data_IF_169469225593
#
_entry.id   IF_169469225593
#
_cell.length_a   1.000
_cell.length_b   1.000
_cell.length_c   1.000
_cell.angle_alpha   90.00
_cell.angle_beta   90.00
_cell.angle_gamma   90.00
#
_symmetry.space_group_name_H-M   'P 1'
#
loop_
_entity.id
_entity.type
_entity.pdbx_description
1 polymer ?
#
# COMPACT_ATOMS: atom_id res chain seq x y z
N UNK A 1 -16.09 -19.38 32.92
CA UNK A 1 -14.96 -19.24 32.16
C UNK A 1 -13.97 -19.42 30.53
N UNK A 2 -14.00 -18.34 30.07
CA UNK A 2 -13.80 -18.45 28.62
C UNK A 2 -12.46 -18.57 28.63
N UNK A 3 -11.01 -19.28 28.24
CA UNK A 3 -9.71 -19.12 28.43
C UNK A 3 -9.82 -18.58 27.10
N UNK A 4 -8.79 -17.52 27.49
CA UNK A 4 -8.55 -16.73 26.33
C UNK A 4 -7.18 -17.40 25.96
N UNK A 5 -6.74 -17.59 24.60
CA UNK A 5 -5.59 -18.15 24.39
C UNK A 5 -4.95 -17.01 23.48
N UNK A 6 -3.72 -16.81 24.72
CA UNK A 6 -2.80 -15.63 24.48
C UNK A 6 -2.49 -15.89 23.00
N UNK A 7 -2.16 -15.30 21.92
CA UNK A 7 -1.61 -15.44 20.43
C UNK A 7 -0.37 -14.51 20.88
N UNK A 8 0.90 -15.50 21.51
CA UNK A 8 2.02 -14.73 21.62
C UNK A 8 2.38 -14.31 20.15
N UNK A 9 1.93 -13.34 20.23
CA UNK A 9 3.37 -12.48 19.29
C UNK A 9 4.30 -12.52 19.59
N UNK A 10 5.22 -13.04 19.15
CA UNK A 10 6.61 -12.95 19.14
C UNK A 10 7.35 -11.71 19.28
N UNK A 11 8.28 -10.88 19.98
CA UNK A 11 8.23 -9.52 19.42
C UNK A 11 9.84 -9.22 18.69
N UNK A 12 10.00 -10.10 17.75
CA UNK A 12 11.36 -10.53 17.40
C UNK A 12 11.10 -10.51 15.49
N UNK A 13 10.92 -9.30 15.05
CA UNK A 13 10.21 -8.97 13.95
C UNK A 13 10.81 -7.38 13.20
N UNK A 14 11.61 -6.55 13.99
CA UNK A 14 11.91 -5.33 14.04
C UNK A 14 13.36 -5.74 13.13
N UNK A 15 13.33 -6.26 12.00
CA UNK A 15 14.14 -6.48 11.05
C UNK A 15 13.37 -5.42 9.92
N UNK A 16 13.85 -4.31 9.34
CA UNK A 16 13.50 -3.66 8.76
C UNK A 16 12.97 -4.18 7.57
N UNK A 17 11.75 -3.73 7.32
CA UNK A 17 10.63 -4.80 6.17
C UNK A 17 11.09 -4.63 5.00
N UNK A 18 11.46 -3.66 4.67
CA UNK A 18 12.55 -2.99 3.52
C UNK A 18 13.87 -3.81 3.45
N UNK A 19 14.70 -4.16 4.46
CA UNK A 19 15.51 -5.48 3.49
C UNK A 19 15.61 -6.76 3.35
N UNK A 20 14.08 -7.28 4.29
CA UNK A 20 13.75 -8.86 3.88
C UNK A 20 13.72 -8.87 2.80
N UNK A 21 12.51 -8.32 1.68
CA UNK A 21 11.36 -8.04 0.95
C UNK A 21 12.05 -7.64 -0.29
N UNK A 22 13.11 -6.76 -0.28
CA UNK A 22 14.20 -6.13 -1.60
C UNK A 22 14.76 -7.07 -2.25
N UNK A 23 15.58 -8.24 -1.64
CA UNK A 23 15.71 -9.04 -2.04
C UNK A 23 15.13 -10.42 -3.10
N UNK A 24 13.65 -10.72 -2.18
CA UNK A 24 12.44 -11.13 -3.25
C UNK A 24 11.64 -10.21 -4.45
N UNK A 25 12.12 -8.99 -4.68
CA UNK A 25 11.21 -8.41 -5.58
C UNK A 25 12.14 -7.81 -6.63
N UNK A 26 12.95 -8.69 -7.52
CA UNK A 26 14.34 -8.05 -7.94
C UNK A 26 13.69 -7.46 -9.01
N UNK A 27 14.53 -6.23 -8.80
CA UNK A 27 14.24 -4.76 -9.87
C UNK A 27 15.03 -4.99 -11.26
N UNK A 28 16.00 -6.35 -11.40
CA UNK A 28 16.73 -6.48 -12.59
C UNK A 28 15.55 -7.17 -13.41
N UNK A 29 15.12 -6.90 -14.93
CA UNK A 29 14.89 -7.59 -15.78
C UNK A 29 15.43 -9.12 -16.23
N UNK A 30 14.64 -9.88 -16.41
CA UNK A 30 15.15 -11.35 -16.41
C UNK A 30 16.02 -11.31 -18.10
N UNK A 31 17.01 -12.23 -17.90
CA UNK A 31 17.73 -12.01 -19.18
C UNK A 31 17.06 -12.53 -20.70
N UNK A 32 16.19 -12.61 -20.89
CA UNK A 32 15.55 -13.12 -22.11
C UNK A 32 14.76 -11.88 -22.25
N UNK A 33 14.38 -10.93 -21.33
CA UNK A 33 13.68 -9.61 -21.81
C UNK A 33 14.31 -8.86 -22.04
N UNK A 34 15.68 -9.07 -21.78
CA UNK A 34 16.73 -7.78 -21.67
C UNK A 34 17.20 -8.64 -23.25
N UNK A 35 17.29 -9.99 -23.40
CA UNK A 35 17.61 -10.09 -24.90
C UNK A 35 16.34 -9.64 -26.09
N UNK A 36 15.72 -9.79 -25.79
CA UNK A 36 14.17 -9.40 -26.49
C UNK A 36 14.69 -7.79 -26.86
N UNK A 37 14.33 -6.91 -25.54
CA UNK A 37 14.66 -5.33 -25.70
C UNK A 37 16.06 -5.31 -26.97
N UNK A 38 16.73 -5.73 -26.65
CA UNK A 38 18.06 -5.54 -27.30
C UNK A 38 18.24 -6.01 -28.88
N UNK A 39 16.99 -7.14 -28.87
CA UNK A 39 16.63 -7.79 -30.51
C UNK A 39 15.22 -6.76 -31.35
N UNK A 40 14.80 -5.88 -29.91
CA UNK A 40 13.74 -4.87 -30.71
C UNK A 40 14.57 -3.75 -31.12
N UNK A 41 15.32 -3.21 -30.51
CA UNK A 41 16.07 -2.33 -31.03
C UNK A 41 16.87 -2.10 -32.20
N UNK A 42 17.52 -3.48 -32.53
CA UNK A 42 18.08 -3.91 -33.59
C UNK A 42 17.13 -4.15 -34.83
N UNK A 43 16.09 -4.45 -34.77
CA UNK A 43 14.57 -5.14 -35.68
C UNK A 43 14.33 -3.71 -36.38
N UNK A 44 13.97 -2.87 -35.27
CA UNK A 44 13.18 -1.33 -35.17
C UNK A 44 14.29 -0.42 -35.99
N UNK A 45 15.36 -0.28 -36.06
CA UNK A 45 15.85 0.80 -36.77
C UNK A 45 16.59 0.01 -37.94
N UNK A 46 16.45 -1.19 -38.51
CA UNK A 46 16.21 -2.18 -39.60
C UNK A 46 15.16 -2.00 -40.45
N UNK A 47 14.05 -1.76 -39.93
CA UNK A 47 13.00 -1.50 -40.09
C UNK A 47 12.45 -0.18 -40.76
N UNK A 48 13.23 0.84 -40.83
CA UNK A 48 13.24 2.37 -40.59
C UNK A 48 12.05 3.06 -39.53
N UNK A 49 11.87 2.32 -38.47
CA UNK A 49 11.25 2.71 -37.36
C UNK A 49 11.71 3.66 -36.68
N UNK A 50 11.09 5.25 -37.15
CA UNK A 50 12.22 6.28 -36.84
C UNK A 50 11.61 6.48 -35.34
N UNK A 51 12.09 7.04 -34.37
CA UNK A 51 11.40 7.46 -33.25
C UNK A 51 11.10 9.21 -33.24
N UNK A 52 9.76 9.19 -32.78
CA UNK A 52 8.63 10.42 -32.32
C UNK A 52 9.84 11.28 -32.78
N UNK A 53 9.69 12.18 -33.38
CA UNK A 53 10.62 13.45 -33.44
C UNK A 53 10.52 14.77 -32.37
N UNK A 54 9.33 14.61 -31.72
CA UNK A 54 9.11 15.37 -30.29
C UNK A 54 9.19 14.54 -29.13
N UNK A 55 8.98 13.30 -29.14
CA UNK A 55 9.16 12.56 -27.93
C UNK A 55 9.97 11.71 -27.75
N UNK A 56 10.71 10.89 -28.76
CA UNK A 56 11.88 9.65 -29.03
C UNK A 56 11.62 8.41 -28.52
N UNK A 57 9.86 8.32 -28.66
CA UNK A 57 9.45 7.15 -28.47
C UNK A 57 9.30 6.39 -29.79
N UNK A 58 9.56 4.77 -30.14
CA UNK A 58 9.04 4.18 -30.77
C UNK A 58 7.76 3.26 -30.38
N UNK A 59 6.88 2.30 -31.91
CA UNK A 59 5.98 1.40 -30.99
C UNK A 59 6.87 0.39 -30.12
N UNK A 60 7.74 -0.02 -29.98
CA UNK A 60 8.05 -0.77 -28.65
C UNK A 60 8.26 -0.48 -27.45
N UNK A 61 8.61 1.51 -27.35
CA UNK A 61 8.86 1.69 -26.27
C UNK A 61 7.04 1.84 -25.76
N UNK A 62 6.33 2.42 -26.50
CA UNK A 62 4.99 2.69 -26.10
C UNK A 62 4.03 1.28 -25.67
N UNK A 63 4.72 0.82 -26.39
CA UNK A 63 4.38 -1.24 -25.63
C UNK A 63 4.75 -1.62 -23.93
N UNK A 64 6.19 -1.01 -24.02
CA UNK A 64 6.73 -0.95 -22.26
C UNK A 64 6.28 -0.38 -21.62
N UNK A 65 6.04 1.09 -22.02
CA UNK A 65 5.10 1.97 -20.97
C UNK A 65 3.59 1.41 -20.42
N UNK A 66 2.83 0.94 -21.86
CA UNK A 66 1.52 0.06 -21.80
C UNK A 66 1.58 -0.66 -20.67
N UNK A 67 2.64 -1.73 -20.73
CA UNK A 67 2.75 -2.62 -19.89
C UNK A 67 3.32 -1.96 -18.41
N UNK A 68 4.12 -0.98 -18.48
CA UNK A 68 4.67 -0.65 -17.01
C UNK A 68 3.33 -0.29 -16.19
N UNK A 69 2.40 0.89 -17.39
CA UNK A 69 1.14 1.16 -16.83
C UNK A 69 0.32 0.10 -16.21
N UNK A 70 -0.14 -0.77 -16.90
CA UNK A 70 -1.22 -2.48 -16.53
C UNK A 70 -0.49 -2.38 -15.39
N UNK A 71 0.89 -2.96 -15.18
CA UNK A 71 1.67 -3.59 -13.89
C UNK A 71 1.82 -2.87 -13.12
N UNK A 72 1.93 -1.06 -12.92
CA UNK A 72 1.48 -0.32 -11.52
C UNK A 72 -0.38 -0.56 -11.32
N UNK A 73 -0.87 -0.74 -12.27
CA UNK A 73 -2.53 -0.69 -11.16
C UNK A 73 -2.93 -1.91 -11.03
N UNK A 74 -2.09 -3.00 -11.82
CA UNK A 74 -2.19 -4.29 -11.17
C UNK A 74 -1.77 -4.00 -9.89
N UNK A 75 -0.68 -4.11 -9.91
CA UNK A 75 -0.05 -3.74 -8.06
C UNK A 75 -1.37 -2.76 -7.48
N UNK A 76 -1.11 -1.83 -7.71
CA UNK A 76 -2.18 -0.63 -6.98
C UNK A 76 -3.81 -1.25 -6.42
N UNK A 77 -4.60 -2.02 -7.69
CA UNK A 77 -5.31 -3.05 -7.17
C UNK A 77 -5.52 -3.79 -6.23
N UNK A 78 -3.66 -4.57 -6.37
CA UNK A 78 -3.66 -5.72 -5.16
C UNK A 78 -3.32 -5.75 -4.00
N UNK A 79 -2.81 -3.74 -4.08
CA UNK A 79 -3.04 -3.65 -2.35
C UNK A 79 -4.29 -3.03 -1.80
N UNK A 80 -4.91 -2.00 -3.00
CA UNK A 80 -6.22 -1.92 -2.44
C UNK A 80 -7.09 -3.03 -1.94
N UNK A 81 -6.86 -4.29 -2.48
CA UNK A 81 -8.00 -5.24 -2.16
C UNK A 81 -7.33 -6.01 -0.89
N UNK A 82 -5.79 -6.09 -0.72
CA UNK A 82 -5.52 -6.42 0.36
C UNK A 82 -5.78 -5.39 1.81
N UNK A 83 -6.03 -4.36 1.19
CA UNK A 83 -5.91 -3.03 3.12
C UNK A 83 -7.56 -3.08 3.11
N UNK A 84 -8.44 -3.42 2.10
CA UNK A 84 -10.27 -3.67 2.14
C UNK A 84 -10.39 -3.94 3.35
N UNK A 85 -9.97 -5.54 3.74
CA UNK A 85 -10.61 -6.20 5.17
C UNK A 85 -9.82 -5.88 6.26
N UNK A 86 -8.88 -4.63 6.52
CA UNK A 86 -8.20 -4.23 7.45
C UNK A 86 -9.31 -3.11 7.47
N UNK A 87 -9.56 -1.97 6.43
CA UNK A 87 -10.25 -1.02 6.67
C UNK A 87 -12.06 -1.25 7.21
N UNK A 88 -12.73 -2.82 6.47
CA UNK A 88 -13.66 -3.17 7.04
C UNK A 88 -13.40 -3.12 8.21
N UNK A 89 -12.61 -4.16 9.00
CA UNK A 89 -12.64 -4.19 10.44
C UNK A 89 -12.20 -2.59 11.44
N UNK A 90 -11.54 -2.34 10.87
CA UNK A 90 -11.19 -0.87 11.48
C UNK A 90 -12.36 -0.08 11.20
N UNK A 91 -13.08 0.12 10.39
CA UNK A 91 -14.41 1.08 10.72
C UNK A 91 -15.52 0.38 11.42
N UNK A 92 -15.52 -1.43 11.34
CA UNK A 92 -16.42 -1.53 13.23
C UNK A 92 -15.98 -1.54 13.83
N UNK A 93 -14.63 -1.52 14.30
CA UNK A 93 -14.16 -1.24 15.50
C UNK A 93 -14.77 0.50 16.09
N UNK A 94 -13.87 1.10 15.22
CA UNK A 94 -14.61 2.63 15.10
C UNK A 94 -16.09 2.97 15.78
N UNK A 95 -17.06 1.74 14.98
CA UNK A 95 -18.35 2.07 15.10
C UNK A 95 -18.34 1.69 16.80
N UNK A 96 -17.91 0.48 17.13
CA UNK A 96 -17.86 0.10 18.61
C UNK A 96 -17.13 1.00 19.50
N UNK A 97 -16.69 1.85 19.53
CA UNK A 97 -15.72 2.50 19.77
C UNK A 97 -16.48 4.03 20.41
N UNK A 98 -17.13 4.30 19.54
CA UNK A 98 -18.02 5.43 19.57
C UNK A 98 -19.18 5.44 20.14
N UNK A 99 -19.91 3.64 20.24
CA UNK A 99 -20.77 3.39 20.82
C UNK A 99 -20.89 3.63 22.44
N UNK A 100 -19.34 2.96 22.75
CA UNK A 100 -19.06 2.68 23.99
C UNK A 100 -19.31 4.44 24.40
N UNK A 101 -18.08 5.20 24.14
CA UNK A 101 -17.92 6.14 24.04
C UNK A 101 -19.26 7.44 24.29
N UNK A 102 -20.06 6.96 23.68
CA UNK A 102 -21.83 7.50 24.05
C UNK A 102 -22.18 6.93 25.51
N UNK A 103 -22.22 5.93 25.61
CA UNK A 103 -22.39 5.32 26.73
C UNK A 103 -21.98 5.71 27.64
N UNK A 104 -20.95 5.91 27.94
CA UNK A 104 -20.11 6.66 29.10
C UNK A 104 -20.49 7.92 29.24
N UNK A 105 -20.73 9.06 28.30
CA UNK A 105 -21.54 10.36 28.16
C UNK A 105 -23.02 10.18 28.96
N UNK A 106 -23.71 9.01 28.10
CA UNK A 106 -24.96 9.15 28.96
C UNK A 106 -25.28 8.35 30.25
N UNK A 107 -24.09 7.89 30.62
CA UNK A 107 -23.89 7.65 32.17
C UNK A 107 -23.96 8.58 33.11
N UNK A 108 -24.39 9.99 32.74
CA UNK A 108 -24.74 11.39 33.37
C UNK A 108 -25.29 11.35 35.07
N UNK A 109 -24.55 11.15 35.68
CA UNK A 109 -25.11 11.54 37.29
C UNK A 109 -25.79 11.63 37.69
N UNK A 110 -26.68 12.95 37.05
CA UNK A 110 -27.67 13.69 37.86
C UNK A 110 -28.95 13.45 36.89
N UNK A 111 -29.08 12.39 36.30
CA UNK A 111 -30.57 11.47 36.28
C UNK A 111 -30.71 10.57 37.72
N UNK A 112 -30.36 10.74 38.14
CA UNK A 112 -30.60 9.89 39.52
C UNK A 112 -30.79 10.83 40.75
N UNK A 113 -31.32 12.09 40.71
CA UNK A 113 -31.34 12.79 41.74
C UNK A 113 -33.24 12.59 42.21
N UNK A 114 -33.75 11.52 42.72
CA UNK A 114 -34.75 11.25 43.11
C UNK A 114 -34.88 10.43 44.01
N UNK A 115 -35.06 10.67 45.19
CA UNK A 115 -35.97 9.93 46.74
C UNK A 115 -34.64 9.12 47.05
N UNK A 116 -34.66 9.60 48.98
CA UNK A 116 -33.84 8.67 49.80
C UNK A 116 -34.74 7.61 50.11
N UNK A 117 -34.49 6.13 49.57
CA UNK A 117 -34.95 5.29 49.72
C UNK A 117 -33.95 4.45 49.96
N UNK A 118 -33.35 4.19 50.67
CA UNK A 118 -32.56 2.30 51.06
C UNK A 118 -30.44 2.84 50.66
N UNK A 119 -30.20 3.37 51.81
CA UNK A 119 -28.41 3.49 51.66
C UNK A 119 -27.90 2.24 50.87
N UNK A 120 -28.00 1.10 51.25
CA UNK A 120 -27.86 0.15 50.76
C UNK A 120 -27.89 -0.27 49.39
N UNK A 121 -29.40 0.07 48.69
CA UNK A 121 -29.37 0.06 47.39
C UNK A 121 -28.95 1.04 46.53
N UNK A 122 -28.44 2.56 47.21
CA UNK A 122 -27.66 3.68 46.77
C UNK A 122 -26.23 3.16 46.23
N UNK A 123 -25.65 2.42 47.02
CA UNK A 123 -24.31 1.85 47.30
C UNK A 123 -24.27 0.70 46.36
N UNK A 124 -25.24 -0.28 46.28
CA UNK A 124 -25.57 -1.46 45.05
C UNK A 124 -25.03 -0.94 43.63
N UNK A 125 -26.79 0.56 43.21
CA UNK A 125 -26.79 0.76 42.20
C UNK A 125 -25.57 1.92 41.56
N UNK A 126 -24.80 2.32 42.58
CA UNK A 126 -23.40 3.11 42.55
C UNK A 126 -22.10 1.87 42.23
N UNK A 127 -22.50 1.05 42.22
CA UNK A 127 -21.35 -0.01 42.28
C UNK A 127 -21.31 -0.59 40.96
N UNK A 128 -23.00 -1.04 40.52
CA UNK A 128 -23.48 -1.23 39.06
C UNK A 128 -23.20 -0.22 38.19
N UNK A 129 -23.15 1.20 38.35
CA UNK A 129 -22.81 2.27 37.54
C UNK A 129 -21.46 1.96 37.31
N UNK A 130 -20.52 2.25 38.34
CA UNK A 130 -19.05 1.80 38.02
C UNK A 130 -18.89 0.86 37.41
N UNK A 131 -19.25 -0.45 37.77
CA UNK A 131 -18.89 -1.66 37.14
C UNK A 131 -19.36 -1.61 35.69
N UNK A 132 -20.35 -0.59 35.12
CA UNK A 132 -20.95 -0.70 33.68
C UNK A 132 -19.85 -0.01 33.33
N UNK A 133 -19.40 0.99 33.93
CA UNK A 133 -18.48 2.36 33.13
C UNK A 133 -17.72 1.88 32.82
N UNK A 134 -16.75 0.57 33.96
CA UNK A 134 -15.48 0.59 33.93
C UNK A 134 -15.42 -0.82 32.89
N UNK A 135 -16.88 -1.52 32.06
CA UNK A 135 -16.79 -2.37 30.72
C UNK A 135 -17.02 -1.39 29.66
N UNK A 136 -17.75 -0.49 29.44
CA UNK A 136 -17.77 0.49 28.39
C UNK A 136 -16.09 1.14 28.06
N UNK A 137 -15.60 1.50 29.40
CA UNK A 137 -13.95 1.78 28.93
C UNK A 137 -12.91 0.72 28.57
N UNK A 138 -13.31 -0.06 28.84
CA UNK A 138 -12.53 -1.55 28.31
C UNK A 138 -12.64 -1.66 26.99
N UNK A 139 -14.01 -1.29 26.92
CA UNK A 139 -14.38 -1.73 25.16
C UNK A 139 -14.24 -0.50 24.50
N UNK A 140 -13.91 0.86 24.91
CA UNK A 140 -12.96 1.79 24.37
C UNK A 140 -11.26 1.54 24.13
N UNK A 141 -10.68 1.26 25.37
CA UNK A 141 -9.47 0.97 25.47
C UNK A 141 -9.01 -0.06 23.96
N UNK A 142 -9.57 -1.09 24.39
CA UNK A 142 -9.71 -2.73 23.35
C UNK A 142 -9.87 -2.21 22.02
N UNK A 143 -10.84 -1.84 21.74
CA UNK A 143 -10.84 -1.17 20.45
C UNK A 143 -10.46 -0.25 19.92
N UNK A 144 -9.69 0.73 20.71
CA UNK A 144 -8.77 1.67 20.10
C UNK A 144 -7.08 0.81 20.12
N UNK A 145 -7.02 0.09 20.85
CA UNK A 145 -5.58 -1.03 20.41
C UNK A 145 -5.57 -1.85 19.49
N UNK A 146 -6.96 -2.17 19.09
CA UNK A 146 -7.11 -3.10 18.11
C UNK A 146 -7.03 -2.13 16.76
N UNK A 147 -7.58 -0.74 16.61
CA UNK A 147 -7.49 0.28 15.47
C UNK A 147 -6.29 0.60 15.12
N UNK A 148 -5.05 0.88 16.28
CA UNK A 148 -3.74 1.15 15.71
C UNK A 148 -2.95 -0.35 15.31
N UNK A 149 -3.08 -1.43 15.94
CA UNK A 149 -2.84 -2.65 15.35
C UNK A 149 -3.45 -2.53 13.98
N UNK A 150 -4.44 -2.37 13.47
CA UNK A 150 -4.88 -2.30 12.02
C UNK A 150 -4.45 -1.49 10.89
N UNK A 151 -4.22 -0.01 11.77
CA UNK A 151 -3.46 1.20 11.48
C UNK A 151 -2.01 0.59 10.98
N UNK A 152 -0.99 0.30 11.28
CA UNK A 152 0.27 -0.52 11.27
C UNK A 152 0.03 -1.40 10.25
N UNK A 153 -0.41 -2.28 10.26
CA UNK A 153 -0.73 -3.35 9.26
C UNK A 153 -1.12 -2.96 7.98
N UNK A 154 -2.04 -1.88 7.92
CA UNK A 154 -2.26 -1.29 6.43
C UNK A 154 -0.98 -0.43 6.35
N UNK A 155 -0.24 0.48 7.18
CA UNK A 155 0.92 1.11 6.81
C UNK A 155 1.58 0.12 5.80
N UNK A 156 1.98 -1.03 6.87
CA UNK A 156 3.23 -2.20 6.00
C UNK A 156 2.52 -2.57 4.90
N UNK A 157 0.99 -3.01 4.41
CA UNK A 157 0.70 -3.18 2.87
C UNK A 157 0.81 -2.56 2.21
N UNK A 158 0.46 -1.21 2.31
CA UNK A 158 0.51 0.10 1.18
C UNK A 158 2.40 0.34 1.33
N UNK A 159 3.58 0.13 2.21
CA UNK A 159 4.91 0.04 2.11
C UNK A 159 5.37 -0.69 1.01
N UNK A 160 4.91 -2.12 0.88
CA UNK A 160 5.01 -3.19 0.09
C UNK A 160 4.42 -2.76 -1.41
N UNK A 161 3.41 -2.50 -0.91
CA UNK A 161 2.71 -2.35 -2.05
C UNK A 161 3.43 -0.87 -3.38
N UNK A 162 3.96 0.17 -2.68
CA UNK A 162 4.77 0.76 -3.16
C UNK A 162 6.01 0.17 -3.79
N UNK A 163 6.36 -0.55 -3.18
CA UNK A 163 8.24 -1.12 -3.43
C UNK A 163 7.77 -2.00 -4.38
N UNK A 164 6.86 -2.62 -4.66
CA UNK A 164 6.42 -3.48 -5.72
C UNK A 164 6.30 -2.79 -7.06
N UNK A 165 5.68 -1.43 -6.97
CA UNK A 165 5.14 -0.50 -8.08
C UNK A 165 6.75 0.23 -8.37
N UNK A 166 7.77 0.72 -7.45
CA UNK A 166 8.85 0.73 -7.70
C UNK A 166 9.99 0.08 -8.88
N UNK A 167 9.91 -0.84 -8.00
CA UNK A 167 10.52 -1.91 -8.54
C UNK A 167 9.68 -2.28 -10.11
N UNK A 168 8.54 -2.15 -10.78
CA UNK A 168 7.99 -2.94 -11.51
C UNK A 168 8.37 -1.75 -12.58
N UNK A 169 8.75 -0.16 -12.20
CA UNK A 169 8.79 0.96 -12.85
C UNK A 169 10.45 0.39 -12.75
N UNK A 170 11.41 0.74 -12.32
CA UNK A 170 12.79 0.58 -12.28
C UNK A 170 12.76 -0.80 -12.93
N UNK A 171 12.72 -1.99 -13.52
CA UNK A 171 12.45 -2.94 -14.27
C UNK A 171 12.03 -2.70 -15.90
N UNK A 172 11.17 -1.77 -15.84
CA UNK A 172 10.39 -1.23 -17.04
C UNK A 172 11.92 0.05 -17.85
N UNK A 173 12.58 0.59 -16.88
CA UNK A 173 13.42 1.81 -16.91
C UNK A 173 15.00 1.02 -17.99
N UNK A 174 15.38 0.21 -16.88
CA UNK A 174 15.85 -1.04 -17.61
C UNK A 174 15.92 -1.18 -18.74
N UNK A 175 15.25 -1.77 -19.03
CA UNK A 175 14.19 -2.17 -20.42
C UNK A 175 14.83 -1.11 -21.54
N UNK A 176 13.87 -0.35 -21.32
CA UNK A 176 14.20 1.00 -22.09
C UNK A 176 15.30 1.28 -22.56
N UNK A 177 16.40 1.21 -21.44
CA UNK A 177 18.05 1.52 -21.68
C UNK A 177 17.78 0.45 -22.33
N UNK A 178 17.82 -0.80 -22.03
CA UNK A 178 18.46 -1.81 -22.72
C UNK A 178 18.04 -1.70 -24.25
N UNK A 179 16.66 -1.77 -24.62
CA UNK A 179 16.62 -1.20 -26.15
C UNK A 179 17.25 0.27 -26.84
N UNK A 180 17.23 1.17 -26.14
CA UNK A 180 18.00 1.89 -26.80
C UNK A 180 18.86 1.77 -26.86
N UNK A 181 20.19 1.43 -26.01
CA UNK A 181 21.09 1.49 -26.38
C UNK A 181 21.57 0.49 -27.67
N UNK A 182 20.71 -0.64 -27.88
CA UNK A 182 20.45 -1.43 -28.86
C UNK A 182 20.30 -0.72 -30.43
N UNK A 183 19.42 0.23 -30.39
CA UNK A 183 18.78 1.19 -31.34
C UNK A 183 20.17 1.78 -31.95
N UNK A 184 20.36 2.61 -30.91
CA UNK A 184 21.69 3.39 -30.83
C UNK A 184 23.00 3.10 -31.53
N UNK A 185 23.29 1.86 -30.70
CA UNK A 185 24.52 0.86 -31.59
C UNK A 185 24.15 0.23 -32.95
N UNK A 186 22.94 0.03 -33.40
CA UNK A 186 22.96 -0.91 -34.72
C UNK A 186 22.46 0.42 -36.04
N UNK A 187 21.87 2.04 -35.37
CA UNK A 187 21.66 2.45 -36.29
C UNK A 187 21.96 4.25 -36.20
N UNK A 188 23.37 4.01 -35.72
CA UNK A 188 24.29 5.50 -35.81
C UNK A 188 23.96 6.49 -36.82
N UNK A 189 23.11 6.47 -37.87
CA UNK A 189 22.81 6.91 -39.34
C UNK A 189 21.40 8.41 -38.15
N UNK A 190 20.61 7.78 -37.70
CA UNK A 190 19.38 8.14 -37.46
C UNK A 190 19.68 9.66 -36.49
N UNK A 191 19.39 10.84 -37.14
CA UNK A 191 19.60 11.86 -37.17
C UNK A 191 19.54 12.41 -35.62
N UNK A 192 18.21 11.97 -35.03
CA UNK A 192 17.60 11.90 -33.83
C UNK A 192 18.66 11.10 -32.33
N UNK A 193 19.61 10.31 -32.95
CA UNK A 193 20.03 9.55 -31.97
C UNK A 193 21.23 10.51 -32.06
N UNK A 194 21.30 11.35 -32.83
CA UNK A 194 22.99 12.19 -33.01
C UNK A 194 22.93 13.13 -32.37
N UNK A 195 21.38 13.94 -32.53
CA UNK A 195 21.29 15.05 -32.15
C UNK A 195 21.36 15.18 -30.00
N UNK A 196 21.64 13.97 -29.43
CA UNK A 196 22.27 13.39 -28.13
C UNK A 196 20.78 13.20 -27.63
N UNK A 197 19.67 12.91 -27.82
CA UNK A 197 18.04 12.78 -26.91
C UNK A 197 18.74 11.29 -26.32
N UNK A 198 18.61 12.03 -24.95
CA UNK A 198 18.63 10.83 -23.74
C UNK A 198 17.71 9.88 -23.91
N UNK A 199 18.13 8.42 -23.15
CA UNK A 199 17.11 7.29 -22.71
C UNK A 199 15.71 8.42 -22.55
N UNK A 200 14.27 8.17 -22.92
CA UNK A 200 13.27 8.37 -22.75
C UNK A 200 12.39 7.98 -21.53
N UNK A 201 12.13 9.26 -20.68
CA UNK A 201 11.81 8.48 -19.34
C UNK A 201 10.53 7.62 -19.26
N UNK A 202 10.15 6.90 -18.35
CA UNK A 202 9.27 6.16 -18.23
C UNK A 202 7.99 7.23 -17.60
N UNK A 203 6.85 7.12 -18.26
CA UNK A 203 5.82 7.87 -17.87
C UNK A 203 5.17 6.93 -16.93
N UNK A 204 5.03 7.21 -15.49
CA UNK A 204 3.79 6.70 -15.00
C UNK A 204 3.21 7.51 -14.41
N UNK A 205 1.93 7.41 -14.59
CA UNK A 205 0.30 8.58 -13.63
C UNK A 205 0.46 8.45 -12.50
N UNK A 206 1.14 9.40 -11.78
CA UNK A 206 0.81 9.75 -10.11
C UNK A 206 -0.28 9.28 -9.94
N UNK A 207 -0.63 8.17 -9.53
CA UNK A 207 -2.03 7.79 -8.61
C UNK A 207 -2.00 7.85 -7.33
N UNK A 208 -2.46 8.68 -6.59
CA UNK A 208 -2.16 8.72 -4.81
C UNK A 208 -2.73 6.99 -4.52
N UNK A 209 -1.92 6.61 -3.70
CA UNK A 209 -2.52 5.26 -3.35
C UNK A 209 -3.63 5.65 -1.94
N UNK A 210 -4.04 5.08 -1.66
CA UNK A 210 -5.71 6.56 -0.56
C UNK A 210 -4.91 5.97 0.30
N UNK A 211 -4.35 7.39 1.01
CA UNK A 211 -3.95 7.14 1.73
C UNK A 211 -4.25 7.33 3.41
#
# INVERSE_FOLDING_TARGET
>A
MPVFRSIGVSPSAVAEPYDVIRPMIGSHPRWWRRCSAGWAGRRDGRRGVDPDPDTGVTPYLHMLWAACATMVESERLRTAAACAPLDAERARLVQIRERALCALTDEDPDSARRSPVDRVAEVRAARARAALGARWQHSVDSATEQIAVLDERRADRVVVGELRIRCCVENIEQLVAYYWRALQRAHPELPQLRAGYGVPPVVVAPHPMPR
#
